data_IF_893278174399
#
_entry.id   IF_893278174399
#
_cell.length_a   1.000
_cell.length_b   1.000
_cell.length_c   1.000
_cell.angle_alpha   90.00
_cell.angle_beta   90.00
_cell.angle_gamma   90.00
#
_symmetry.space_group_name_H-M   'P 1'
#
loop_
_entity.id
_entity.type
_entity.pdbx_description
1 polymer ?
#
# COMPACT_ATOMS: atom_id res chain seq x y z
N UNK A 1 40.37 2.11 5.10
CA UNK A 1 39.40 2.29 3.77
C UNK A 1 38.48 3.32 4.05
N UNK A 2 38.58 4.43 3.12
CA UNK A 2 37.57 5.69 3.18
C UNK A 2 36.28 5.26 2.93
N UNK A 3 35.35 5.84 4.16
CA UNK A 3 33.98 5.30 3.68
C UNK A 3 33.07 6.33 3.16
N UNK A 4 34.41 7.47 2.37
CA UNK A 4 33.53 8.99 2.05
C UNK A 4 32.97 8.84 0.69
N UNK A 5 33.98 7.73 0.09
CA UNK A 5 33.87 7.73 -1.49
C UNK A 5 32.51 7.10 -2.12
N UNK A 6 31.35 6.92 -1.22
CA UNK A 6 30.64 5.89 -1.75
C UNK A 6 29.26 7.23 -1.43
N UNK A 7 29.15 8.18 -0.91
CA UNK A 7 28.21 9.12 -1.12
C UNK A 7 28.16 10.17 -2.50
N UNK A 8 27.24 10.16 -3.05
CA UNK A 8 26.70 10.65 -4.50
C UNK A 8 28.02 12.21 -4.31
N UNK A 9 27.78 12.37 -5.56
CA UNK A 9 28.76 13.37 -6.05
C UNK A 9 28.67 14.74 -5.80
N UNK A 10 28.97 15.58 -5.20
CA UNK A 10 28.98 17.03 -4.55
C UNK A 10 28.12 17.94 -5.21
N UNK A 11 27.64 17.37 -6.57
CA UNK A 11 27.13 17.87 -7.36
C UNK A 11 25.30 17.17 -7.01
N UNK A 12 25.47 16.33 -6.65
CA UNK A 12 24.06 15.63 -6.65
C UNK A 12 23.28 16.00 -4.99
N UNK A 13 24.61 16.69 -4.18
CA UNK A 13 23.90 17.23 -2.88
C UNK A 13 23.39 18.81 -3.20
N UNK A 14 24.03 19.26 -4.12
CA UNK A 14 23.49 21.25 -4.71
C UNK A 14 22.26 21.21 -5.42
N UNK A 15 21.47 19.93 -5.54
CA UNK A 15 20.59 20.49 -6.47
C UNK A 15 19.52 20.06 -5.73
N UNK A 16 18.35 21.68 -5.48
CA UNK A 16 17.22 21.41 -4.97
C UNK A 16 16.13 21.70 -5.45
N UNK A 17 16.09 21.16 -6.88
CA UNK A 17 15.25 21.03 -7.88
C UNK A 17 14.05 19.90 -6.88
N UNK A 18 12.83 19.87 -7.03
CA UNK A 18 11.87 18.68 -6.63
C UNK A 18 12.12 17.31 -7.60
N UNK A 19 12.01 16.68 -7.09
CA UNK A 19 11.93 14.57 -7.51
C UNK A 19 10.22 14.45 -7.81
N UNK A 20 10.24 13.95 -8.96
CA UNK A 20 9.31 12.76 -9.41
C UNK A 20 9.34 11.61 -9.40
N UNK A 21 8.25 11.25 -8.39
CA UNK A 21 8.11 9.62 -8.32
C UNK A 21 7.07 8.98 -9.28
N UNK A 22 7.53 8.13 -10.37
CA UNK A 22 6.18 7.87 -10.85
C UNK A 22 6.14 6.17 -10.37
N UNK A 23 5.11 5.93 -9.33
CA UNK A 23 5.29 4.80 -8.58
C UNK A 23 4.33 3.91 -9.83
N UNK A 24 4.02 3.11 -9.16
CA UNK A 24 2.93 1.67 -9.59
C UNK A 24 1.43 2.46 -8.77
N UNK A 25 0.51 1.74 -9.70
CA UNK A 25 -0.72 2.72 -9.58
C UNK A 25 -2.03 1.41 -9.08
N UNK A 26 -1.66 0.47 -8.59
CA UNK A 26 -2.53 -0.17 -7.45
C UNK A 26 -2.12 0.41 -6.05
N UNK A 27 -3.34 0.63 -5.43
CA UNK A 27 -3.70 1.17 -4.17
C UNK A 27 -2.61 0.71 -3.09
N UNK A 28 -2.32 -0.56 -2.90
CA UNK A 28 -1.32 -1.13 -2.21
C UNK A 28 0.15 -1.30 -2.86
N UNK A 29 0.37 -1.48 -4.19
CA UNK A 29 1.94 -0.63 -4.45
C UNK A 29 1.82 0.79 -4.35
N UNK A 30 0.94 1.65 -4.27
CA UNK A 30 1.31 3.16 -4.37
C UNK A 30 1.91 3.34 -2.60
N UNK A 31 0.75 2.68 -1.74
CA UNK A 31 1.29 3.04 -0.66
C UNK A 31 2.55 2.25 -0.15
N UNK A 32 2.87 1.28 -0.42
CA UNK A 32 4.26 0.33 -0.19
C UNK A 32 5.21 1.27 -1.01
N UNK A 33 4.87 2.09 -2.13
CA UNK A 33 6.27 2.80 -2.59
C UNK A 33 6.29 4.06 -1.42
N UNK A 34 5.01 4.52 -0.94
CA UNK A 34 5.74 5.75 0.26
C UNK A 34 7.58 5.41 0.82
N UNK A 35 7.97 3.87 1.15
CA UNK A 35 9.49 3.83 1.55
C UNK A 35 10.16 4.51 0.14
N UNK A 36 9.55 4.99 -0.62
CA UNK A 36 11.14 5.29 -2.01
C UNK A 36 10.64 6.84 -1.04
N UNK A 37 9.71 7.66 -0.71
CA UNK A 37 9.88 8.76 -0.57
C UNK A 37 10.53 8.95 0.55
N UNK A 38 10.46 8.45 1.44
CA UNK A 38 11.00 7.63 2.88
C UNK A 38 12.76 7.89 3.10
N UNK A 39 12.95 6.75 1.71
CA UNK A 39 14.41 7.25 1.56
C UNK A 39 15.17 8.12 0.99
N UNK A 40 14.65 8.99 0.10
CA UNK A 40 14.99 9.90 -0.40
C UNK A 40 15.02 10.92 0.36
N UNK A 41 13.84 10.98 1.59
CA UNK A 41 14.01 12.03 3.07
C UNK A 41 15.03 11.89 3.65
N UNK A 42 15.55 10.73 3.66
CA UNK A 42 17.04 10.55 5.07
C UNK A 42 18.02 11.02 3.99
N UNK A 43 17.96 10.95 2.47
CA UNK A 43 19.76 11.33 1.82
C UNK A 43 19.46 12.95 1.60
N UNK A 44 18.22 13.28 1.34
CA UNK A 44 17.92 14.38 0.74
C UNK A 44 16.68 15.51 1.70
N UNK A 45 16.64 15.61 3.11
CA UNK A 45 15.44 16.50 3.77
C UNK A 45 14.86 17.29 3.31
N UNK A 46 15.42 18.36 2.69
CA UNK A 46 15.19 19.57 2.21
C UNK A 46 14.28 19.46 0.82
N UNK A 47 15.10 18.71 0.08
CA UNK A 47 14.50 18.29 -1.54
C UNK A 47 12.86 17.83 -1.60
N UNK A 48 12.37 18.57 -2.11
CA UNK A 48 10.74 18.47 -2.91
C UNK A 48 10.52 17.32 -3.35
N UNK A 49 9.66 16.65 -2.79
CA UNK A 49 9.22 15.33 -3.45
C UNK A 49 7.75 15.26 -3.34
N UNK A 50 7.05 15.06 -5.27
CA UNK A 50 6.14 14.61 -6.04
C UNK A 50 6.10 13.37 -6.25
N UNK A 51 4.63 13.10 -6.66
CA UNK A 51 4.65 11.56 -6.59
C UNK A 51 3.44 12.09 -8.35
N UNK A 52 3.35 11.64 -8.95
CA UNK A 52 2.35 11.21 -10.24
C UNK A 52 1.40 10.21 -9.53
N UNK A 53 0.09 10.62 -9.58
CA UNK A 53 -1.18 9.40 -9.31
C UNK A 53 -2.38 9.55 -10.18
N UNK A 54 -2.94 8.79 -9.71
CA UNK A 54 -3.99 8.87 -10.48
C UNK A 54 -5.47 9.36 -9.71
N UNK A 55 -6.66 9.76 -10.29
CA UNK A 55 -7.76 10.27 -9.19
C UNK A 55 -8.36 8.70 -8.02
N UNK A 56 -8.21 8.07 -8.16
CA UNK A 56 -8.36 7.09 -7.41
C UNK A 56 -7.11 7.03 -5.98
N UNK A 57 -6.03 7.05 -6.50
CA UNK A 57 -4.89 7.01 -5.59
C UNK A 57 -4.48 8.55 -5.37
N UNK A 58 -4.99 9.28 -5.56
CA UNK A 58 -5.10 11.08 -5.26
C UNK A 58 -5.02 10.97 -3.39
N UNK A 59 -6.74 10.87 -2.75
CA UNK A 59 -6.58 11.19 -1.87
C UNK A 59 -5.94 10.42 -0.50
N UNK A 60 -4.64 9.45 -1.34
CA UNK A 60 -3.43 8.46 -0.37
C UNK A 60 -2.32 9.80 0.15
N UNK A 61 -2.53 11.05 -0.82
CA UNK A 61 -1.51 12.04 -1.22
C UNK A 61 -1.31 12.96 0.09
N UNK A 62 -2.61 13.33 0.54
CA UNK A 62 -2.87 13.76 1.86
C UNK A 62 -2.45 13.53 2.75
N UNK A 63 -1.87 12.29 2.83
CA UNK A 63 -1.68 11.51 4.32
C UNK A 63 -0.09 10.98 4.31
N UNK A 64 0.31 11.22 3.22
CA UNK A 64 1.74 10.75 3.23
C UNK A 64 2.96 11.96 3.43
N UNK A 65 3.90 11.56 4.72
CA UNK A 65 4.49 12.45 5.03
C UNK A 65 5.92 12.57 4.45
N UNK A 66 6.14 13.81 4.30
CA UNK A 66 7.25 14.30 2.90
C UNK A 66 7.19 14.08 1.59
N UNK A 67 5.57 13.97 1.38
CA UNK A 67 5.02 14.46 -0.37
C UNK A 67 4.84 16.08 0.00
N UNK A 68 5.28 16.58 -1.16
CA UNK A 68 5.21 18.18 -1.17
C UNK A 68 3.84 17.90 -2.05
N UNK A 69 3.12 17.44 -2.88
CA UNK A 69 2.36 17.40 -3.91
C UNK A 69 1.89 15.97 -4.89
N UNK A 70 0.54 15.75 -4.85
CA UNK A 70 -0.16 14.47 -5.70
C UNK A 70 0.22 15.62 -7.59
N UNK A 71 0.83 14.99 -8.36
CA UNK A 71 0.41 15.15 -9.53
C UNK A 71 -0.91 14.16 -10.46
N UNK A 72 -2.19 14.92 -10.56
CA UNK A 72 -3.38 13.86 -11.00
C UNK A 72 -3.14 13.86 -12.44
N UNK A 73 -3.01 12.19 -13.09
CA UNK A 73 -3.20 12.15 -14.42
C UNK A 73 -3.39 10.76 -14.41
N UNK A 74 -5.02 10.58 -15.34
CA UNK A 74 -5.05 9.19 -15.16
C UNK A 74 -5.18 8.95 -16.85
N UNK A 75 -3.98 7.75 -16.95
CA UNK A 75 -3.31 7.31 -18.06
C UNK A 75 -4.49 5.89 -18.36
N UNK A 76 -5.03 5.68 -19.54
CA UNK A 76 -5.56 4.37 -19.75
C UNK A 76 -4.34 3.48 -20.02
N UNK A 77 -4.74 2.26 -19.50
CA UNK A 77 -3.72 0.77 -19.12
C UNK A 77 -3.30 0.35 -20.55
N UNK A 78 -4.43 0.13 -21.49
CA UNK A 78 -4.43 -0.50 -22.69
C UNK A 78 -3.57 0.12 -24.25
N UNK A 79 -3.78 1.56 -24.18
CA UNK A 79 -3.32 2.27 -25.29
C UNK A 79 -2.02 3.48 -24.75
N UNK A 80 -1.15 3.74 -25.57
CA UNK A 80 -0.15 4.37 -25.38
C UNK A 80 -0.96 5.84 -25.46
N UNK A 81 -1.86 6.36 -25.46
CA UNK A 81 -2.20 7.66 -25.19
C UNK A 81 -1.73 8.94 -25.47
N UNK A 82 -0.53 8.63 -26.99
CA UNK A 82 0.52 9.72 -27.50
C UNK A 82 -0.56 11.77 -26.92
N UNK A 83 -1.52 11.78 -27.45
CA UNK A 83 -2.00 13.25 -26.77
C UNK A 83 -1.48 13.43 -25.03
N UNK A 84 -2.32 12.46 -24.33
CA UNK A 84 -2.15 12.44 -22.83
C UNK A 84 -1.05 12.45 -22.01
N UNK A 85 0.55 11.78 -23.16
CA UNK A 85 1.97 12.15 -22.57
C UNK A 85 2.33 13.46 -22.91
N UNK A 86 1.97 13.72 -24.24
CA UNK A 86 2.35 15.48 -24.25
C UNK A 86 1.60 16.38 -23.13
N UNK A 87 0.62 16.17 -22.73
CA UNK A 87 0.01 17.03 -21.90
C UNK A 87 0.55 16.91 -20.66
N UNK A 88 0.67 15.52 -19.91
CA UNK A 88 1.29 15.53 -18.99
C UNK A 88 2.93 15.61 -18.74
N UNK A 89 3.36 15.69 -20.26
CA UNK A 89 4.88 16.27 -20.26
C UNK A 89 5.03 17.94 -19.63
N UNK A 90 4.29 18.48 -20.63
CA UNK A 90 3.90 20.05 -20.75
C UNK A 90 3.74 20.10 -18.93
N UNK A 91 2.67 20.01 -18.42
CA UNK A 91 2.31 19.76 -16.97
C UNK A 91 4.12 19.76 -16.31
N UNK A 92 4.29 18.74 -16.16
CA UNK A 92 5.72 18.53 -15.34
C UNK A 92 6.76 19.64 -16.05
N UNK A 93 6.88 19.57 -17.22
CA UNK A 93 8.10 20.77 -17.34
C UNK A 93 7.89 22.49 -16.64
N UNK A 94 6.92 22.54 -16.21
CA UNK A 94 6.40 23.61 -15.56
C UNK A 94 7.08 23.60 -13.91
N UNK A 95 6.99 22.37 -13.38
CA UNK A 95 7.09 22.58 -12.13
C UNK A 95 8.94 22.10 -12.30
N UNK A 96 9.78 22.13 -13.26
CA UNK A 96 10.92 22.25 -13.11
C UNK A 96 11.33 20.94 -12.36
N UNK A 97 11.29 19.63 -12.36
CA UNK A 97 12.04 18.69 -12.10
C UNK A 97 13.27 18.61 -12.15
N UNK A 98 14.57 17.86 -11.50
CA UNK A 98 15.43 17.64 -11.49
C UNK A 98 16.22 16.52 -11.65
N UNK A 99 15.24 15.65 -11.09
CA UNK A 99 15.33 14.17 -10.93
C UNK A 99 13.59 13.40 -10.96
N UNK A 100 13.87 12.26 -12.08
CA UNK A 100 12.83 11.54 -11.73
C UNK A 100 13.19 10.03 -11.76
N UNK A 101 12.09 9.55 -10.85
CA UNK A 101 12.25 8.13 -10.62
C UNK A 101 11.39 7.21 -11.30
N UNK A 102 11.44 6.53 -12.07
CA UNK A 102 10.49 5.71 -12.65
C UNK A 102 10.43 4.26 -12.27
N UNK A 103 9.85 4.07 -11.24
CA UNK A 103 9.51 2.47 -10.96
C UNK A 103 9.14 1.54 -11.83
N UNK A 104 7.69 2.06 -12.59
CA UNK A 104 7.33 0.68 -13.32
C UNK A 104 8.51 0.69 -14.33
N UNK A 105 8.32 -0.87 -14.82
CA UNK A 105 8.97 -1.45 -16.15
C UNK A 105 8.77 -1.09 -17.07
N UNK A 106 7.51 -0.62 -17.57
CA UNK A 106 6.97 -0.12 -18.57
C UNK A 106 8.00 1.45 -19.36
N UNK A 107 8.04 1.21 -20.74
CA UNK A 107 8.30 2.30 -21.47
C UNK A 107 7.67 3.19 -21.27
N UNK A 108 6.24 3.32 -21.34
CA UNK A 108 5.35 4.05 -21.17
C UNK A 108 5.32 5.30 -20.31
N UNK A 109 6.28 4.66 -18.96
CA UNK A 109 5.62 5.29 -17.82
C UNK A 109 7.26 6.02 -17.83
N UNK A 110 7.91 5.37 -18.78
CA UNK A 110 9.51 6.65 -18.55
C UNK A 110 9.06 8.23 -19.89
N UNK A 111 7.82 7.96 -20.76
CA UNK A 111 7.80 8.97 -21.74
C UNK A 111 7.77 10.31 -21.77
N UNK A 112 6.65 10.52 -20.60
CA UNK A 112 6.27 11.92 -20.22
C UNK A 112 7.56 13.09 -19.28
N UNK A 113 8.08 12.33 -18.68
CA UNK A 113 8.89 12.67 -17.60
C UNK A 113 10.44 12.88 -19.18
N UNK A 114 11.07 12.01 -20.05
CA UNK A 114 11.71 12.18 -21.34
C UNK A 114 11.34 13.51 -21.96
N UNK A 115 10.31 13.51 -22.08
CA UNK A 115 9.37 14.54 -22.71
C UNK A 115 9.33 15.36 -22.12
N UNK A 116 9.42 16.08 -20.75
CA UNK A 116 9.57 17.31 -19.93
C UNK A 116 10.85 17.43 -19.87
N UNK A 117 11.85 16.95 -20.44
CA UNK A 117 13.23 17.00 -20.33
C UNK A 117 13.96 16.98 -19.15
N UNK A 118 13.44 16.39 -18.14
CA UNK A 118 14.00 16.19 -16.91
C UNK A 118 15.46 15.55 -16.70
N UNK A 119 16.25 16.28 -16.35
CA UNK A 119 17.40 16.09 -16.55
C UNK A 119 18.09 14.72 -16.19
N UNK A 120 17.68 14.31 -15.13
CA UNK A 120 17.98 12.54 -14.20
C UNK A 120 16.88 11.56 -14.32
N UNK A 121 17.08 10.84 -14.82
CA UNK A 121 15.69 10.03 -15.39
C UNK A 121 16.04 8.45 -14.59
N UNK A 122 15.90 8.21 -13.65
CA UNK A 122 16.04 7.01 -12.94
C UNK A 122 15.49 6.12 -13.09
N UNK A 123 15.91 4.43 -13.11
CA UNK A 123 15.04 3.48 -13.26
C UNK A 123 15.51 2.27 -13.68
N UNK A 124 15.05 1.04 -13.52
CA UNK A 124 15.28 -0.48 -14.41
C UNK A 124 15.35 -0.37 -15.72
N UNK A 125 15.87 -1.41 -16.22
CA UNK A 125 16.56 -0.99 -17.84
C UNK A 125 14.65 -1.48 -17.76
N UNK A 126 13.97 -2.70 -17.42
CA UNK A 126 13.33 -2.98 -17.94
C UNK A 126 12.40 -3.60 -19.43
N UNK A 127 11.53 -2.59 -20.07
CA UNK A 127 11.35 -3.19 -21.39
C UNK A 127 12.43 -1.99 -22.30
N UNK A 128 13.50 -2.02 -21.93
CA UNK A 128 14.40 -1.79 -22.54
C UNK A 128 14.41 -0.01 -23.25
N UNK A 129 13.92 0.72 -22.03
CA UNK A 129 14.00 2.22 -21.95
C UNK A 129 15.05 2.96 -22.00
N UNK A 130 15.76 2.85 -22.99
CA UNK A 130 17.15 3.33 -23.78
C UNK A 130 16.32 4.77 -24.22
N UNK A 131 17.10 5.61 -24.30
CA UNK A 131 16.94 7.24 -24.22
C UNK A 131 15.82 7.47 -23.27
N UNK A 132 14.74 7.43 -23.33
CA UNK A 132 13.90 7.53 -22.49
C UNK A 132 14.37 7.67 -20.98
N UNK A 133 15.41 7.00 -20.40
CA UNK A 133 16.04 6.91 -19.36
C UNK A 133 17.44 7.30 -19.09
N UNK A 134 17.93 7.70 -18.75
CA UNK A 134 19.30 8.12 -19.04
C UNK A 134 20.26 7.98 -17.50
N UNK A 135 19.97 7.46 -15.99
CA UNK A 135 20.17 6.60 -15.32
C UNK A 135 19.70 5.03 -15.40
N UNK A 136 20.54 4.57 -15.90
CA UNK A 136 19.75 2.77 -15.98
C UNK A 136 20.55 2.44 -14.99
N UNK A 137 19.52 1.49 -13.93
CA UNK A 137 19.23 0.07 -12.95
C UNK A 137 19.64 -1.47 -13.86
N UNK A 138 20.63 -1.61 -13.41
CA UNK A 138 20.65 -3.25 -13.53
C UNK A 138 20.23 -4.41 -11.92
N UNK A 139 19.81 -5.32 -12.83
CA UNK A 139 19.85 -6.39 -11.96
C UNK A 139 18.71 -6.72 -11.07
N UNK A 140 17.63 -5.82 -11.29
CA UNK A 140 16.53 -6.03 -10.58
C UNK A 140 15.52 -7.23 -10.43
N UNK A 141 16.20 -8.61 -11.41
CA UNK A 141 15.30 -9.61 -11.05
C UNK A 141 16.37 -10.32 -10.11
N UNK A 142 17.09 -9.77 -8.73
CA UNK A 142 18.14 -10.37 -8.04
C UNK A 142 17.65 -9.78 -6.68
N UNK A 143 16.86 -8.73 -6.97
CA UNK A 143 16.09 -8.13 -5.68
C UNK A 143 14.88 -9.23 -5.30
N UNK A 144 14.74 -9.08 -4.17
CA UNK A 144 13.48 -10.30 -3.72
C UNK A 144 12.34 -10.08 -3.98
N UNK A 145 12.30 -8.87 -3.37
CA UNK A 145 10.91 -8.03 -2.81
C UNK A 145 10.60 -7.14 -3.82
N UNK A 146 9.16 -6.78 -3.47
CA UNK A 146 9.02 -5.32 -4.37
C UNK A 146 9.50 -4.28 -4.07
N UNK A 147 9.19 -3.97 -2.75
CA UNK A 147 9.67 -2.84 -1.83
C UNK A 147 11.56 -3.08 -2.41
N UNK A 148 12.11 -3.84 -2.63
CA UNK A 148 13.78 -3.88 -2.59
C UNK A 148 14.13 -3.41 -4.02
N UNK A 149 12.80 -3.94 -4.62
CA UNK A 149 13.17 -2.99 -6.58
C UNK A 149 13.14 -1.70 -6.18
N UNK A 150 12.22 -1.24 -5.34
CA UNK A 150 11.59 0.54 -5.61
C UNK A 150 12.38 1.78 -5.05
N UNK A 151 12.50 0.99 -3.71
CA UNK A 151 13.41 1.46 -2.46
C UNK A 151 15.02 0.99 -3.51
N UNK A 152 15.58 1.00 -3.86
CA UNK A 152 16.97 0.76 -4.58
C UNK A 152 17.36 1.62 -5.52
N UNK A 153 15.82 2.35 -6.13
CA UNK A 153 15.86 3.82 -7.21
C UNK A 153 16.23 4.57 -6.62
N UNK A 154 15.75 5.06 -4.84
CA UNK A 154 16.13 6.09 -4.19
C UNK A 154 17.84 5.96 -3.57
N UNK A 155 18.78 5.03 -3.80
CA UNK A 155 19.89 4.84 -2.99
C UNK A 155 20.89 5.16 -4.58
N UNK A 156 22.13 5.12 -4.01
CA UNK A 156 23.33 5.19 -4.99
C UNK A 156 23.12 4.21 -5.76
N UNK A 157 23.41 3.91 -7.11
CA UNK A 157 24.12 2.83 -7.62
C UNK A 157 25.23 1.87 -7.29
N UNK A 158 24.19 0.74 -6.66
CA UNK A 158 25.12 -0.37 -6.78
C UNK A 158 25.28 -0.33 -5.18
N UNK A 159 24.44 0.45 -4.52
CA UNK A 159 24.73 0.48 -3.46
C UNK A 159 23.98 -0.93 -2.53
N UNK A 160 24.22 -1.62 -1.26
CA UNK A 160 24.41 -2.59 -0.77
C UNK A 160 22.42 -2.62 -0.33
N UNK A 161 21.56 -3.30 -0.29
CA UNK A 161 20.57 -3.27 0.39
C UNK A 161 20.83 -2.91 1.95
N UNK A 162 19.68 -2.35 2.53
CA UNK A 162 20.05 -2.00 4.27
C UNK A 162 19.11 -3.66 4.09
N UNK A 163 19.62 -3.98 5.87
CA UNK A 163 18.50 -5.37 6.55
C UNK A 163 17.07 -5.11 6.48
N UNK A 164 17.00 -3.53 6.92
CA UNK A 164 15.32 -3.29 6.76
C UNK A 164 14.92 -1.71 6.15
N UNK A 165 14.20 -1.73 5.53
CA UNK A 165 13.64 -0.26 4.91
C UNK A 165 13.08 0.25 5.45
N UNK A 166 12.85 1.58 6.33
CA UNK A 166 12.29 2.10 6.33
C UNK A 166 10.42 1.89 6.03
N UNK A 167 9.86 1.50 6.84
CA UNK A 167 8.28 1.48 6.37
C UNK A 167 7.57 2.38 5.92
N UNK A 168 6.02 2.15 4.61
CA UNK A 168 5.39 3.33 4.27
C UNK A 168 4.60 3.64 5.56
N UNK A 169 4.42 4.82 5.66
CA UNK A 169 3.95 5.84 6.71
C UNK A 169 2.14 6.28 5.55
N UNK A 170 1.56 6.48 6.84
CA UNK A 170 0.47 7.15 6.44
C UNK A 170 -0.33 8.06 7.78
N UNK A 171 -0.47 9.19 7.71
CA UNK A 171 -1.05 9.99 8.86
C UNK A 171 -2.13 10.86 8.74
N UNK A 172 -3.12 10.57 9.86
CA UNK A 172 -4.69 11.23 9.61
C UNK A 172 -4.34 11.86 11.06
N UNK A 173 -4.68 13.12 11.02
CA UNK A 173 -5.20 14.09 12.04
C UNK A 173 -6.06 13.50 12.99
N UNK A 174 -5.92 13.65 13.99
CA UNK A 174 -6.69 12.46 15.16
C UNK A 174 -8.04 13.79 15.20
N UNK A 175 -8.39 14.97 14.48
CA UNK A 175 -9.44 15.40 14.65
C UNK A 175 -10.30 15.30 13.10
N UNK A 176 -9.86 14.79 12.51
CA UNK A 176 -10.36 14.39 10.97
C UNK A 176 -10.67 13.02 11.49
N UNK A 177 -10.54 12.14 12.04
CA UNK A 177 -10.49 10.78 12.91
C UNK A 177 -11.86 10.77 13.68
N UNK A 178 -11.96 11.77 14.59
CA UNK A 178 -13.29 12.20 15.41
C UNK A 178 -14.07 12.95 14.70
N UNK A 179 -14.34 13.58 13.50
CA UNK A 179 -14.86 14.42 12.99
C UNK A 179 -15.88 13.19 12.20
N UNK A 180 -14.82 12.16 11.50
CA UNK A 180 -15.24 10.97 10.48
C UNK A 180 -16.51 10.25 11.48
N UNK A 181 -15.55 9.92 12.51
CA UNK A 181 -16.44 8.55 13.34
C UNK A 181 -18.18 9.30 14.00
N UNK A 182 -18.01 10.86 14.16
CA UNK A 182 -19.26 11.79 15.00
C UNK A 182 -20.30 11.50 13.63
N UNK A 183 -19.49 11.78 12.15
CA UNK A 183 -20.23 11.62 11.00
C UNK A 183 -21.11 10.49 10.19
N UNK A 184 -20.03 9.38 11.04
CA UNK A 184 -21.01 8.19 10.63
C UNK A 184 -21.98 7.49 11.96
N UNK A 185 -22.34 8.39 12.95
CA UNK A 185 -22.56 7.81 14.17
C UNK A 185 -21.70 6.79 14.91
N UNK A 186 -20.74 6.26 14.81
CA UNK A 186 -19.58 5.49 15.46
C UNK A 186 -18.91 5.80 17.12
N UNK A 187 -19.07 5.30 17.62
CA UNK A 187 -18.68 5.50 19.39
C UNK A 187 -17.14 5.42 19.25
N UNK A 188 -16.36 5.28 20.44
CA UNK A 188 -15.28 6.26 20.62
C UNK A 188 -14.58 4.39 21.06
N UNK A 189 -14.83 3.45 21.14
CA UNK A 189 -14.83 1.83 21.22
C UNK A 189 -13.72 1.52 20.28
N UNK A 190 -13.11 1.08 20.43
CA UNK A 190 -11.77 0.02 19.38
C UNK A 190 -13.21 -0.95 18.75
N UNK A 191 -12.67 -0.71 17.51
CA UNK A 191 -13.47 -1.70 16.38
C UNK A 191 -12.67 -2.41 15.44
N UNK A 192 -13.42 -3.83 15.18
CA UNK A 192 -12.48 -4.35 14.54
C UNK A 192 -13.09 -3.91 12.84
N UNK A 193 -11.87 -3.84 12.17
CA UNK A 193 -12.28 -3.07 10.53
C UNK A 193 -12.30 -4.87 9.89
N UNK A 194 -13.19 -5.05 8.79
CA UNK A 194 -13.22 -6.10 8.03
C UNK A 194 -13.26 -5.52 6.67
N UNK A 195 -11.85 -6.28 6.01
CA UNK A 195 -11.61 -5.58 4.14
C UNK A 195 -11.69 -6.40 3.24
N UNK A 196 -12.81 -7.30 3.20
CA UNK A 196 -13.03 -8.62 2.52
C UNK A 196 -12.67 -8.68 1.42
N UNK A 197 -12.46 -7.80 0.90
CA UNK A 197 -12.33 -7.19 -1.04
C UNK A 197 -10.98 -7.66 -1.59
N UNK A 198 -10.66 -7.68 -2.82
CA UNK A 198 -9.47 -7.91 -3.30
C UNK A 198 -9.73 -8.34 -4.88
N UNK A 199 -8.82 -7.82 -5.88
CA UNK A 199 -9.08 -7.69 -7.19
C UNK A 199 -8.77 -9.22 -8.09
N UNK A 200 -8.41 -10.04 -6.97
CA UNK A 200 -8.50 -11.71 -7.36
C UNK A 200 -9.29 -12.07 -6.51
N UNK A 201 -10.30 -12.41 -7.21
CA UNK A 201 -11.45 -13.79 -6.31
C UNK A 201 -10.65 -15.00 -5.34
N UNK A 202 -9.93 -15.25 -6.24
CA UNK A 202 -8.70 -16.50 -5.43
C UNK A 202 -7.92 -16.15 -3.51
N UNK A 203 -8.09 -14.76 -3.61
CA UNK A 203 -7.45 -14.18 -2.50
C UNK A 203 -8.72 -13.88 -1.40
N UNK A 204 -9.91 -14.08 -2.01
CA UNK A 204 -11.14 -14.08 -1.11
C UNK A 204 -11.12 -14.65 0.02
N UNK A 205 -10.96 -14.17 1.30
CA UNK A 205 -11.35 -15.46 2.59
C UNK A 205 -12.57 -15.32 2.49
N UNK A 206 -12.92 -16.54 2.49
CA UNK A 206 -14.91 -16.89 2.58
C UNK A 206 -15.63 -16.90 3.89
N UNK A 207 -14.54 -16.69 5.17
CA UNK A 207 -15.14 -17.00 6.59
C UNK A 207 -15.05 -15.34 7.35
N UNK A 208 -15.41 -14.55 6.32
CA UNK A 208 -15.51 -13.53 7.09
C UNK A 208 -16.85 -13.62 7.54
N UNK A 209 -17.95 -13.94 7.10
CA UNK A 209 -19.47 -13.30 7.78
C UNK A 209 -19.23 -14.35 8.95
N UNK A 210 -18.89 -15.46 9.46
CA UNK A 210 -18.75 -15.90 10.86
C UNK A 210 -17.90 -15.49 11.18
N UNK A 211 -16.98 -14.87 11.28
CA UNK A 211 -15.78 -14.13 11.35
C UNK A 211 -16.55 -12.99 12.47
N UNK A 212 -17.15 -12.01 11.61
CA UNK A 212 -18.15 -10.90 12.31
C UNK A 212 -19.16 -11.79 12.91
N UNK A 213 -19.67 -12.33 12.87
CA UNK A 213 -20.78 -12.97 14.09
C UNK A 213 -19.97 -13.18 15.27
N UNK A 214 -19.13 -14.28 15.20
CA UNK A 214 -17.99 -14.47 15.99
C UNK A 214 -17.09 -13.20 17.18
N UNK A 215 -16.99 -12.07 16.52
CA UNK A 215 -16.72 -10.72 17.16
C UNK A 215 -17.52 -9.91 17.87
N UNK A 216 -19.12 -10.16 17.03
CA UNK A 216 -19.88 -9.46 18.06
C UNK A 216 -20.26 -10.14 18.93
N UNK A 217 -20.46 -11.66 19.24
CA UNK A 217 -20.35 -12.60 20.18
C UNK A 217 -19.87 -12.19 21.02
N UNK A 218 -18.73 -11.68 21.56
CA UNK A 218 -17.65 -11.25 22.13
C UNK A 218 -17.75 -9.76 22.58
N UNK A 219 -18.40 -9.27 21.89
CA UNK A 219 -19.44 -7.48 22.22
C UNK A 219 -18.19 -6.14 21.87
N UNK A 220 -17.32 -6.93 20.39
CA UNK A 220 -16.86 -6.08 19.83
C UNK A 220 -17.87 -5.74 18.23
N UNK A 221 -17.51 -4.12 18.29
CA UNK A 221 -18.26 -3.57 17.18
C UNK A 221 -17.07 -3.88 15.38
N UNK A 222 -18.05 -4.10 14.77
CA UNK A 222 -17.36 -4.89 13.62
C UNK A 222 -17.90 -3.66 12.36
N UNK A 223 -16.41 -3.47 11.39
CA UNK A 223 -16.73 -2.40 10.18
C UNK A 223 -16.38 -3.03 8.94
N UNK A 224 -17.54 -3.31 8.22
CA UNK A 224 -17.11 -4.09 6.85
C UNK A 224 -16.36 -2.68 5.91
N UNK A 225 -15.24 -2.50 5.77
CA UNK A 225 -14.92 -1.53 4.51
C UNK A 225 -14.51 -2.58 3.53
N UNK A 226 -14.96 -1.74 2.60
CA UNK A 226 -14.82 -1.83 0.93
C UNK A 226 -15.24 -0.51 -0.06
N UNK A 227 -14.93 -1.01 -1.11
CA UNK A 227 -15.00 0.06 -2.75
C UNK A 227 -16.56 -0.53 -2.57
N UNK A 228 -17.32 0.08 -3.63
CA UNK A 228 -18.75 -0.54 -4.28
C UNK A 228 -18.94 -1.62 -4.64
N UNK A 229 -17.76 -2.00 -5.57
CA UNK A 229 -17.57 -3.75 -5.52
C UNK A 229 -17.75 -4.86 -4.17
N UNK A 230 -17.62 -4.00 -3.45
CA UNK A 230 -17.63 -4.94 -2.10
C UNK A 230 -18.94 -4.99 -1.40
N UNK A 231 -20.14 -4.51 -2.19
CA UNK A 231 -21.28 -4.28 -1.13
C UNK A 231 -21.99 -5.46 -1.06
N UNK A 232 -21.80 -6.17 -2.21
CA UNK A 232 -22.40 -7.67 -1.76
C UNK A 232 -22.24 -8.98 -1.04
N UNK A 233 -20.84 -7.97 -0.80
CA UNK A 233 -19.49 -9.12 0.88
C UNK A 233 -20.62 -8.24 1.95
N UNK A 234 -20.24 -7.31 1.80
CA UNK A 234 -21.05 -6.30 2.88
C UNK A 234 -22.38 -6.88 3.73
N UNK A 235 -23.09 -7.22 2.99
CA UNK A 235 -24.18 -7.47 3.23
C UNK A 235 -24.70 -8.74 3.64
N UNK A 236 -23.95 -9.94 3.31
CA UNK A 236 -23.59 -11.13 3.88
C UNK A 236 -23.06 -11.08 5.19
N UNK A 237 -21.86 -10.30 5.10
CA UNK A 237 -21.50 -9.67 6.81
C UNK A 237 -22.35 -9.51 7.86
N UNK A 238 -22.78 -8.29 7.01
CA UNK A 238 -24.16 -8.04 7.68
C UNK A 238 -24.83 -8.64 8.47
N UNK A 239 -25.40 -9.50 7.37
CA UNK A 239 -26.60 -9.90 8.19
C UNK A 239 -25.78 -11.90 8.88
N UNK A 240 -25.23 -11.74 8.49
CA UNK A 240 -24.22 -12.79 9.45
C UNK A 240 -24.05 -12.16 11.22
N UNK A 241 -23.83 -11.15 11.07
CA UNK A 241 -23.09 -10.22 12.24
C UNK A 241 -24.57 -9.69 13.31
N UNK A 242 -25.55 -9.47 12.15
CA UNK A 242 -26.54 -8.38 13.01
C UNK A 242 -26.15 -7.09 12.97
N UNK A 243 -26.60 -6.41 14.01
CA UNK A 243 -26.58 -4.92 14.50
C UNK A 243 -25.45 -4.62 15.09
N UNK A 244 -24.43 -5.57 15.19
CA UNK A 244 -23.22 -5.08 15.54
C UNK A 244 -22.23 -4.71 14.62
N UNK A 245 -22.64 -5.06 13.27
CA UNK A 245 -21.71 -5.07 12.07
C UNK A 245 -22.13 -3.39 11.62
N UNK A 246 -21.45 -2.97 11.35
CA UNK A 246 -21.67 -1.26 10.35
C UNK A 246 -21.15 -1.67 9.20
N UNK A 247 -22.15 -1.35 7.89
CA UNK A 247 -21.55 -1.52 6.47
C UNK A 247 -20.99 -0.06 6.50
N UNK A 248 -20.00 -0.15 6.08
CA UNK A 248 -19.00 1.32 5.38
C UNK A 248 -18.42 1.28 4.37
N UNK A 249 -19.18 0.58 3.79
CA UNK A 249 -18.69 0.20 2.04
C UNK A 249 -19.37 1.00 1.09
N UNK A 250 -18.84 0.99 -0.09
CA UNK A 250 -19.43 2.07 -1.08
C UNK A 250 -19.20 3.78 -1.75
N UNK A 251 -18.22 3.99 -0.47
CA UNK A 251 -17.60 4.99 -0.48
C UNK A 251 -15.65 5.33 -1.48
N UNK A 252 -15.67 6.50 -1.09
CA UNK A 252 -13.93 6.78 -1.95
C UNK A 252 -13.44 5.94 -0.79
N UNK A 253 -11.89 6.62 -1.32
CA UNK A 253 -10.40 5.84 -0.70
C UNK A 253 -10.49 6.23 0.46
N UNK A 254 -10.66 8.14 0.63
CA UNK A 254 -10.89 8.71 1.67
C UNK A 254 -11.00 8.16 2.69
N UNK A 255 -12.37 7.97 2.76
CA UNK A 255 -13.27 7.00 4.00
C UNK A 255 -12.65 5.84 4.16
N UNK A 256 -12.45 5.00 3.21
CA UNK A 256 -10.91 3.46 3.65
C UNK A 256 -9.99 3.99 4.64
N UNK A 257 -9.66 5.12 4.09
CA UNK A 257 -8.18 5.64 4.91
C UNK A 257 -8.97 5.94 6.10
N UNK A 258 -10.26 6.88 6.24
CA UNK A 258 -10.20 7.03 7.53
C UNK A 258 -10.86 6.00 8.80
N UNK A 259 -11.24 5.08 8.04
CA UNK A 259 -11.86 4.07 8.75
C UNK A 259 -10.81 2.86 9.09
N UNK A 260 -9.70 2.57 8.43
CA UNK A 260 -8.33 2.18 9.01
C UNK A 260 -7.95 2.59 9.67
N UNK A 261 -7.72 4.00 9.83
CA UNK A 261 -7.11 5.26 10.82
C UNK A 261 -8.07 4.62 12.13
N UNK A 262 -9.11 4.87 12.08
CA UNK A 262 -10.34 4.80 13.04
C UNK A 262 -10.37 3.64 13.86
N UNK A 263 -9.94 2.56 13.50
CA UNK A 263 -9.95 0.68 13.99
C UNK A 263 -9.07 0.54 15.07
N UNK A 264 -9.37 0.01 15.69
CA UNK A 264 -8.76 -0.93 16.91
C UNK A 264 -7.32 -2.09 16.06
N UNK A 265 -7.86 -2.81 15.18
CA UNK A 265 -7.34 -3.73 14.16
C UNK A 265 -7.90 -3.88 13.13
N UNK A 266 -7.07 -4.34 11.75
CA UNK A 266 -7.73 -4.64 10.61
C UNK A 266 -7.80 -5.98 10.05
N UNK A 267 -8.44 -6.59 9.54
CA UNK A 267 -8.17 -8.39 9.32
C UNK A 267 -8.82 -7.47 7.94
N UNK A 268 -7.82 -8.12 6.93
CA UNK A 268 -7.92 -7.77 5.62
C UNK A 268 -6.81 -9.12 4.88
N UNK A 269 -7.72 -9.36 3.69
CA UNK A 269 -7.40 -9.91 2.53
C UNK A 269 -5.78 -9.02 1.91
N UNK A 270 -5.14 -9.97 1.26
CA UNK A 270 -3.91 -9.26 0.61
C UNK A 270 -4.33 -8.27 -0.34
N UNK A 271 -4.63 -7.13 0.01
CA UNK A 271 -5.63 -6.36 -0.87
C UNK A 271 -4.67 -4.37 -0.38
N UNK A 272 -5.26 -3.75 -1.21
CA UNK A 272 -5.39 -2.04 -0.80
C UNK A 272 -5.44 -1.70 0.36
N UNK A 273 -6.36 -2.28 1.30
CA UNK A 273 -6.79 -1.45 2.36
C UNK A 273 -5.47 -2.11 3.80
N UNK A 274 -5.65 -3.63 3.23
CA UNK A 274 -4.35 -3.95 4.30
C UNK A 274 -2.82 -3.07 4.45
N UNK A 275 -2.29 -2.75 3.19
CA UNK A 275 -1.44 -1.62 3.20
C UNK A 275 -1.67 -0.36 4.04
N UNK A 276 -2.57 0.08 3.74
CA UNK A 276 -2.96 1.19 4.17
C UNK A 276 -3.61 1.22 5.77
N UNK A 277 -4.02 0.36 6.05
CA UNK A 277 -4.14 -0.24 7.83
C UNK A 277 -2.58 -0.18 8.28
N UNK A 278 -1.90 -1.11 7.68
CA UNK A 278 -0.54 -1.23 7.95
C UNK A 278 0.47 -0.34 8.18
N UNK A 279 0.06 1.06 7.01
CA UNK A 279 1.09 2.45 6.79
C UNK A 279 0.37 3.22 7.82
N UNK A 280 -1.07 3.14 8.29
CA UNK A 280 -1.52 3.79 9.56
C UNK A 280 -0.79 3.50 10.62
N UNK A 281 0.04 2.37 10.90
CA UNK A 281 0.26 1.82 12.42
C UNK A 281 -0.98 1.40 12.86
N UNK A 282 -1.87 0.98 12.34
CA UNK A 282 -3.49 0.29 12.85
C UNK A 282 -2.58 -1.34 12.59
N UNK A 283 -3.08 -2.04 14.00
CA UNK A 283 -2.50 -3.48 13.88
C UNK A 283 -3.42 -4.25 12.76
N UNK A 284 -2.50 -5.32 11.73
CA UNK A 284 -2.74 -5.41 10.83
C UNK A 284 -3.00 -6.76 10.25
N UNK A 285 -4.18 -7.51 10.67
CA UNK A 285 -3.64 -9.08 10.59
C UNK A 285 -4.30 -9.25 8.63
N UNK A 286 -3.33 -9.59 7.93
CA UNK A 286 -2.89 -10.04 6.40
C UNK A 286 -3.37 -11.73 6.29
N UNK A 287 -4.72 -12.08 5.55
CA UNK A 287 -4.87 -13.19 4.99
C UNK A 287 -4.02 -13.90 3.69
N UNK A 288 -3.33 -14.56 3.49
CA UNK A 288 -2.82 -14.88 2.56
C UNK A 288 -3.32 -16.51 2.35
N UNK A 289 -3.23 -17.22 0.96
CA UNK A 289 -3.57 -18.01 0.32
C UNK A 289 -2.73 -18.19 -1.09
N UNK A 290 -3.15 -17.89 -1.88
CA UNK A 290 -2.55 -17.65 -3.42
C UNK A 290 -1.43 -16.98 -3.11
N UNK A 291 -1.63 -16.03 -2.38
CA UNK A 291 -0.19 -15.07 -2.88
C UNK A 291 1.08 -15.12 -1.67
N UNK A 292 1.98 -14.66 -1.47
CA UNK A 292 3.34 -14.93 -0.90
C UNK A 292 3.74 -14.05 0.29
N UNK A 293 3.29 -14.24 1.48
CA UNK A 293 3.80 -13.43 2.41
C UNK A 293 5.27 -12.92 2.80
N UNK A 294 6.18 -13.51 1.98
CA UNK A 294 6.92 -12.89 1.84
C UNK A 294 7.43 -12.05 0.95
N UNK A 295 6.40 -11.60 -0.41
CA UNK A 295 6.34 -10.80 -1.02
C UNK A 295 5.37 -9.65 -0.31
N UNK A 296 4.33 -9.51 -0.02
CA UNK A 296 3.24 -8.87 -0.04
C UNK A 296 2.63 -8.65 1.43
N UNK A 297 3.74 -8.89 3.05
CA UNK A 297 3.15 -8.80 3.84
C UNK A 297 2.79 -7.55 4.50
N UNK A 298 2.00 -6.96 4.93
CA UNK A 298 2.11 -5.84 5.87
C UNK A 298 3.08 -5.19 6.12
N UNK A 299 3.43 -4.02 5.81
CA UNK A 299 4.81 -3.57 6.68
C UNK A 299 4.66 -2.50 7.68
N UNK A 300 4.54 -3.60 9.11
CA UNK A 300 4.31 -2.88 9.75
C UNK A 300 4.42 -3.47 11.47
N UNK A 301 5.21 -2.98 12.49
CA UNK A 301 5.82 -3.91 13.44
C UNK A 301 4.66 -4.57 14.45
N UNK A 302 3.32 -4.13 14.08
CA UNK A 302 2.67 -4.92 14.26
C UNK A 302 1.38 -5.22 13.38
N UNK A 303 2.04 -6.07 12.50
CA UNK A 303 1.63 -6.67 11.77
C UNK A 303 1.38 -7.63 11.96
N UNK A 304 0.32 -9.13 11.75
CA UNK A 304 0.52 -10.62 11.26
C UNK A 304 0.12 -11.03 10.25
N UNK A 305 0.49 -12.36 10.02
CA UNK A 305 0.39 -12.68 8.34
C UNK A 305 -0.57 -14.37 9.34
N UNK A 306 -1.87 -14.46 8.15
CA UNK A 306 -2.12 -15.37 8.40
C UNK A 306 -2.17 -16.27 7.73
N UNK A 307 -1.88 -17.78 7.68
CA UNK A 307 -1.52 -18.74 6.20
C UNK A 307 -2.09 -19.85 6.89
N UNK A 308 -3.06 -20.97 5.91
CA UNK A 308 -3.26 -21.87 6.18
C UNK A 308 -2.29 -23.02 5.96
N UNK A 309 -1.53 -23.63 7.04
CA UNK A 309 -0.66 -24.84 7.59
C UNK A 309 -1.21 -25.64 7.48
N UNK A 310 -2.02 -26.36 7.84
CA UNK A 310 -2.68 -27.59 8.50
C UNK A 310 -2.59 -28.89 7.19
N UNK A 311 -2.67 -27.88 5.89
CA UNK A 311 -2.28 -29.25 4.82
C UNK A 311 -1.37 -28.52 3.63
N UNK A 312 -0.55 -28.94 3.35
CA UNK A 312 0.91 -28.78 2.11
C UNK A 312 0.13 -29.23 1.27
N UNK A 313 -0.34 -27.67 0.50
CA UNK A 313 -1.05 -27.58 -0.70
C UNK A 313 0.18 -27.19 -1.87
N UNK A 314 0.72 -28.15 -2.83
CA UNK A 314 1.75 -28.16 -3.66
C UNK A 314 1.31 -26.86 -4.80
N UNK A 315 0.49 -26.50 -4.92
CA UNK A 315 0.11 -25.15 -5.34
C UNK A 315 0.07 -23.58 -4.64
N UNK A 316 0.44 -23.65 -3.19
CA UNK A 316 0.87 -22.79 -2.51
C UNK A 316 2.08 -22.44 -2.47
N UNK A 317 2.34 -20.77 -2.88
CA UNK A 317 1.28 -20.01 -3.27
C UNK A 317 1.47 -19.81 -5.06
N UNK A 318 0.44 -19.78 -5.58
CA UNK A 318 0.72 -19.76 -6.91
C UNK A 318 0.37 -18.77 -7.71
N UNK A 319 0.53 -17.31 -6.75
CA UNK A 319 0.30 -16.47 -7.69
C UNK A 319 -1.13 -15.92 -8.63
N UNK A 320 -2.45 -16.71 -7.94
CA UNK A 320 -3.58 -16.79 -9.12
C UNK A 320 -4.28 -16.04 -8.76
N UNK A 321 -4.88 -15.17 -9.83
CA UNK A 321 -5.91 -14.64 -9.85
C UNK A 321 -7.54 -15.14 -9.41
N UNK A 322 -7.58 -15.86 -10.21
CA UNK A 322 -8.44 -17.40 -9.93
C UNK A 322 -7.55 -18.67 -9.66
N UNK A 323 -8.55 -19.48 -8.57
CA UNK A 323 -8.27 -20.71 -8.22
C UNK A 323 -8.40 -21.91 -9.37
N UNK A 324 -7.07 -22.68 -9.77
CA UNK A 324 -7.18 -23.18 -11.16
C UNK A 324 -7.75 -24.97 -10.55
N UNK A 325 -7.45 -24.97 -9.08
CA UNK A 325 -8.39 -26.57 -8.68
C UNK A 325 -9.60 -26.18 -8.14
N UNK A 326 -10.26 -25.14 -8.05
CA UNK A 326 -11.47 -24.68 -8.45
C UNK A 326 -11.61 -25.08 -6.69
N UNK A 327 -11.00 -25.24 -5.69
CA UNK A 327 -10.88 -25.78 -4.46
C UNK A 327 -11.14 -24.31 -3.03
N UNK A 328 -10.15 -23.50 -3.71
CA UNK A 328 -9.96 -22.04 -2.34
C UNK A 328 -9.57 -23.23 -0.98
N UNK A 329 -9.06 -24.34 -0.78
CA UNK A 329 -8.47 -24.58 0.05
C UNK A 329 -7.31 -23.74 1.10
N UNK A 330 -6.73 -23.01 0.41
CA UNK A 330 -5.53 -22.23 0.94
C UNK A 330 -6.33 -21.19 1.74
N UNK A 331 -7.43 -20.71 1.37
CA UNK A 331 -8.53 -19.69 1.56
C UNK A 331 -9.16 -20.23 2.41
N UNK A 332 -10.33 -20.94 2.07
CA UNK A 332 -11.41 -21.73 3.45
C UNK A 332 -10.98 -22.46 3.91
N UNK A 333 -9.86 -22.92 4.51
CA UNK A 333 -9.70 -24.02 5.80
C UNK A 333 -8.80 -22.83 6.98
N UNK A 334 -8.42 -21.62 6.56
CA UNK A 334 -8.28 -20.41 7.58
C UNK A 334 -9.86 -20.20 8.36
N UNK A 335 -9.50 -20.99 9.45
CA UNK A 335 -11.01 -20.77 10.52
C UNK A 335 -11.43 -19.53 10.76
N UNK A 336 -12.32 -18.85 10.83
CA UNK A 336 -12.83 -17.53 11.73
C UNK A 336 -12.67 -17.86 13.38
N UNK A 337 -12.62 -18.14 13.63
CA UNK A 337 -12.02 -18.45 15.24
C UNK A 337 -10.82 -18.43 15.42
N UNK A 338 -9.73 -18.74 14.59
CA UNK A 338 -8.49 -18.83 14.87
C UNK A 338 -8.24 -17.60 14.71
N UNK A 339 -8.76 -16.92 13.59
CA UNK A 339 -8.47 -15.71 13.59
C UNK A 339 -9.18 -14.61 14.17
N UNK A 340 -10.47 -14.66 14.94
CA UNK A 340 -10.84 -13.81 15.75
C UNK A 340 -10.25 -14.06 17.25
N UNK A 341 -9.53 -15.02 17.45
CA UNK A 341 -8.61 -15.13 18.76
C UNK A 341 -7.41 -14.49 18.81
N UNK A 342 -6.77 -14.43 17.25
CA UNK A 342 -6.01 -13.33 17.03
C UNK A 342 -6.25 -12.24 17.43
N UNK A 343 -7.21 -11.84 17.01
CA UNK A 343 -7.46 -10.15 16.44
C UNK A 343 -7.61 -9.41 18.30
N UNK A 344 -8.03 -10.48 19.00
CA UNK A 344 -8.44 -10.40 20.55
C UNK A 344 -7.37 -9.92 21.40
N UNK A 345 -6.19 -10.85 20.76
CA UNK A 345 -5.09 -10.96 21.81
C UNK A 345 -4.27 -9.45 21.21
N UNK A 346 -4.57 -9.00 20.12
CA UNK A 346 -3.85 -7.63 19.25
C UNK A 346 -4.56 -6.81 20.34
N UNK A 347 -5.95 -6.93 20.48
CA UNK A 347 -6.73 -5.35 20.81
C UNK A 347 -6.76 -5.35 22.26
N UNK A 348 -6.48 -6.87 22.82
CA UNK A 348 -6.37 -6.47 24.90
C UNK A 348 -4.57 -6.37 24.99
N UNK A 349 -3.78 -6.62 24.47
CA UNK A 349 -2.68 -5.79 24.26
C UNK A 349 -2.15 -4.65 24.03
N UNK A 350 -3.12 -3.95 22.84
CA UNK A 350 -2.74 -2.54 22.20
C UNK A 350 -3.22 -1.58 23.83
N UNK A 351 -4.64 -2.67 24.34
CA UNK A 351 -4.77 -1.47 25.47
C UNK A 351 -4.19 -1.46 26.61
N UNK A 352 -3.32 -2.49 26.70
CA UNK A 352 -2.46 -2.57 28.07
C UNK A 352 -1.47 -1.35 27.53
N UNK A 353 -0.74 -1.27 26.33
CA UNK A 353 0.36 0.00 25.75
C UNK A 353 0.22 0.95 25.70
N UNK A 354 -1.45 1.65 25.82
CA UNK A 354 -1.74 2.48 25.89
C UNK A 354 -2.08 3.24 27.46
N UNK A 355 -2.13 2.48 28.06
CA UNK A 355 -2.01 2.70 29.68
C UNK A 355 -0.93 2.96 29.91
N UNK A 356 0.25 2.90 29.39
CA UNK A 356 1.53 2.85 30.12
C UNK A 356 2.60 4.24 29.29
N UNK A 357 1.57 4.97 28.28
CA UNK A 357 2.02 6.08 27.78
C UNK A 357 0.74 7.58 28.45
N UNK A 358 -0.02 6.92 29.61
CA UNK A 358 -0.69 8.64 30.20
C UNK A 358 0.17 8.37 31.50
#
# INVERSE_FOLDING_TARGET
>A
MNIDSQLGSDADRSDTRPILIVPYMWIGDFVRNHTVVRVLKERWPNRPVDLLTTSLCAPLVDYMPGVRAGIVWDMPRSRLAVARQFGLAGLLRKRNYGTALVLPRTWKAAIAPALAGIPERIGFVGELRFGLLNRWRWGEKKLPRFIDKNAALAQPDGAPLPAEWPVPQLRVPAEQIARWREANGLGAGAAVALAPGSVGVSKRWTNYPEAARLLVERGLEVWVVGGPAEKGLAQEIVAAGGPGVRDLTGTDLRNGVLAMAAAGVAISNDSGLMHIAAALGTPTMGIFGPTSPYLWAPLNGLAATIVQDKEKLSCQPCQSTVCKMNDHRCMRNIAASEVVGIAERVLGGAGARRSDLT
#
